data_IF_630932002341
#
_entry.id   IF_630932002341
#
_cell.length_a   1.000
_cell.length_b   1.000
_cell.length_c   1.000
_cell.angle_alpha   90.00
_cell.angle_beta   90.00
_cell.angle_gamma   90.00
#
_symmetry.space_group_name_H-M   'P 1'
#
loop_
_entity.id
_entity.type
_entity.pdbx_description
1 polymer ?
#
# COMPACT_ATOMS: atom_id res chain seq x y z
N UNK A 1 -35.40 -8.10 -14.84
CA UNK A 1 -34.54 -7.13 -13.89
C UNK A 1 -33.63 -8.37 -13.13
N UNK A 2 -32.64 -9.11 -13.58
CA UNK A 2 -32.10 -9.87 -12.32
C UNK A 2 -31.04 -8.86 -12.06
N UNK A 3 -31.10 -8.90 -10.52
CA UNK A 3 -30.07 -7.89 -9.79
C UNK A 3 -28.92 -8.79 -9.67
N UNK A 4 -28.32 -7.44 -10.01
CA UNK A 4 -26.70 -8.18 -10.53
C UNK A 4 -25.87 -7.15 -9.27
N UNK A 5 -25.45 -8.47 -8.26
CA UNK A 5 -24.54 -7.86 -7.21
C UNK A 5 -23.66 -6.99 -7.89
N UNK A 6 -23.13 -6.09 -7.53
CA UNK A 6 -22.01 -5.20 -8.08
C UNK A 6 -20.69 -5.55 -7.82
N UNK A 7 -19.92 -5.14 -8.79
CA UNK A 7 -18.47 -5.69 -8.76
C UNK A 7 -17.61 -5.94 -7.22
N UNK A 8 -16.55 -6.52 -7.14
CA UNK A 8 -15.89 -6.62 -6.01
C UNK A 8 -15.42 -5.75 -5.23
N UNK A 9 -14.67 -4.83 -6.17
CA UNK A 9 -13.95 -3.74 -6.67
C UNK A 9 -15.03 -2.49 -5.92
N UNK A 10 -16.37 -2.43 -6.43
CA UNK A 10 -17.02 -1.33 -6.27
C UNK A 10 -17.62 -2.01 -4.96
N UNK A 11 -17.41 -2.85 -4.36
CA UNK A 11 -18.00 -3.19 -2.73
C UNK A 11 -16.77 -2.77 -1.32
N UNK A 12 -15.54 -3.07 -2.40
CA UNK A 12 -14.42 -2.71 -1.42
C UNK A 12 -14.34 -1.07 -1.12
N UNK A 13 -14.66 0.26 -2.49
CA UNK A 13 -14.59 1.07 -2.63
C UNK A 13 -15.71 2.01 -1.84
N UNK A 14 -16.92 1.61 -1.69
CA UNK A 14 -17.74 1.78 -1.09
C UNK A 14 -17.78 1.82 0.81
N UNK A 15 -16.90 0.75 1.08
CA UNK A 15 -16.92 0.75 2.37
C UNK A 15 -15.67 1.31 2.84
N UNK A 16 -14.78 1.98 2.26
CA UNK A 16 -13.97 3.30 2.89
C UNK A 16 -14.09 4.22 3.29
N UNK A 17 -13.79 5.06 4.30
CA UNK A 17 -14.20 6.05 4.96
C UNK A 17 -13.23 6.97 4.56
N UNK A 18 -13.35 8.03 3.98
CA UNK A 18 -12.19 9.54 3.56
C UNK A 18 -12.20 10.33 4.12
N UNK A 19 -13.52 10.51 5.04
CA UNK A 19 -13.63 11.17 6.43
C UNK A 19 -13.55 10.76 7.50
N UNK A 20 -12.30 10.18 8.64
CA UNK A 20 -12.48 9.67 9.53
C UNK A 20 -12.01 10.11 10.86
N UNK A 21 -11.98 8.97 11.84
CA UNK A 21 -10.90 9.14 13.20
C UNK A 21 -9.76 9.43 12.99
N UNK A 22 -9.11 10.75 12.80
CA UNK A 22 -7.38 11.12 13.03
C UNK A 22 -6.49 9.51 13.24
N UNK A 23 -6.93 9.37 14.70
CA UNK A 23 -6.20 8.49 15.82
C UNK A 23 -5.99 6.97 15.02
N UNK A 24 -6.95 6.92 14.22
CA UNK A 24 -7.61 5.55 13.36
C UNK A 24 -6.49 5.35 12.49
N UNK A 25 -6.06 6.82 11.67
CA UNK A 25 -5.44 6.75 10.21
C UNK A 25 -4.04 7.16 10.70
N UNK A 26 -3.75 7.67 11.73
CA UNK A 26 -2.87 7.96 12.63
C UNK A 26 -2.08 6.56 12.93
N UNK A 27 -2.71 5.98 13.86
CA UNK A 27 -2.29 4.39 13.78
C UNK A 27 -1.97 3.51 12.41
N UNK A 28 -2.47 4.09 11.50
CA UNK A 28 -2.34 3.15 10.42
C UNK A 28 -1.01 3.65 9.29
N UNK A 29 -0.61 5.10 9.88
CA UNK A 29 0.54 5.56 8.83
C UNK A 29 1.55 4.76 8.00
N UNK A 30 2.15 3.72 8.67
CA UNK A 30 3.12 2.61 8.51
C UNK A 30 2.49 2.21 7.41
N UNK A 31 1.66 1.24 7.01
CA UNK A 31 1.30 0.62 5.92
C UNK A 31 0.93 1.69 5.09
N UNK A 32 0.38 2.50 5.51
CA UNK A 32 -0.33 3.78 4.62
C UNK A 32 0.70 4.14 3.34
N UNK A 33 2.13 4.13 4.22
CA UNK A 33 3.15 4.94 3.02
C UNK A 33 3.80 3.44 1.92
N UNK A 34 4.01 2.60 2.78
CA UNK A 34 4.12 1.27 1.86
C UNK A 34 3.45 1.22 0.60
N UNK A 35 2.24 1.22 1.46
CA UNK A 35 1.30 1.02 -0.04
C UNK A 35 1.41 1.88 -0.76
N UNK A 36 1.19 3.36 -0.65
CA UNK A 36 1.79 4.49 -1.44
C UNK A 36 2.81 4.37 -1.99
N UNK A 37 3.88 3.41 -1.60
CA UNK A 37 4.90 3.42 -2.69
C UNK A 37 4.79 2.92 -3.28
N UNK A 38 4.44 0.99 -2.96
CA UNK A 38 4.04 0.23 -3.96
C UNK A 38 3.29 0.90 -5.32
N UNK A 39 2.35 1.46 -4.77
CA UNK A 39 1.33 2.15 -5.73
C UNK A 39 1.56 2.52 -7.00
N UNK A 40 2.55 3.42 -6.37
CA UNK A 40 4.11 4.65 -7.33
C UNK A 40 4.60 3.90 -7.77
N UNK A 41 5.52 2.52 -7.43
CA UNK A 41 6.47 1.07 -8.14
C UNK A 41 5.26 1.09 -9.49
N UNK A 42 4.28 0.26 -8.68
CA UNK A 42 3.49 -0.50 -9.80
C UNK A 42 2.81 0.91 -11.04
N UNK A 43 2.47 2.09 -10.54
CA UNK A 43 2.04 2.86 -11.23
C UNK A 43 2.93 3.13 -12.58
N UNK A 44 4.80 3.26 -12.11
CA UNK A 44 5.74 3.55 -13.10
C UNK A 44 5.81 2.15 -14.05
N UNK A 45 5.50 0.92 -13.70
CA UNK A 45 5.45 -0.12 -14.40
C UNK A 45 4.50 -0.15 -15.76
N UNK A 46 3.26 0.04 -15.64
CA UNK A 46 2.33 0.85 -16.27
C UNK A 46 2.32 1.66 -16.94
N UNK A 47 2.98 2.81 -16.41
CA UNK A 47 3.16 3.83 -17.46
C UNK A 47 4.51 3.48 -18.37
N UNK A 48 5.55 2.84 -17.97
CA UNK A 48 6.47 2.65 -19.06
C UNK A 48 5.40 1.50 -19.90
N UNK A 49 5.12 0.25 -19.74
CA UNK A 49 4.46 -0.70 -20.55
C UNK A 49 3.71 0.21 -21.98
N UNK A 50 2.65 1.02 -21.66
CA UNK A 50 1.96 2.18 -22.42
C UNK A 50 2.35 2.97 -22.55
N UNK A 51 3.88 3.46 -22.14
CA UNK A 51 4.60 4.69 -22.96
C UNK A 51 3.68 6.01 -22.58
N UNK A 52 3.17 5.85 -21.36
CA UNK A 52 2.70 7.42 -20.81
C UNK A 52 3.13 7.78 -19.55
N UNK A 53 4.62 7.77 -19.42
CA UNK A 53 4.91 8.20 -17.80
C UNK A 53 4.82 10.08 -17.62
N UNK A 54 4.10 10.89 -18.60
CA UNK A 54 3.43 11.97 -18.42
C UNK A 54 1.60 11.27 -18.01
N UNK A 55 1.55 10.76 -17.68
CA UNK A 55 -0.09 10.65 -16.55
C UNK A 55 0.49 10.43 -15.75
N UNK A 56 1.59 9.85 -14.96
CA UNK A 56 2.06 9.20 -14.18
C UNK A 56 1.86 9.92 -12.71
N UNK A 57 1.19 9.91 -11.86
CA UNK A 57 1.01 8.94 -11.20
C UNK A 57 -0.02 8.51 -11.08
N UNK A 58 -0.99 9.40 -11.17
CA UNK A 58 -2.83 9.03 -10.65
C UNK A 58 -3.03 9.15 -12.13
N UNK A 59 -3.67 7.82 -13.19
CA UNK A 59 -4.51 7.78 -13.68
C UNK A 59 -5.00 7.02 -14.17
N UNK A 60 -6.02 6.70 -14.97
CA UNK A 60 -7.20 5.81 -15.36
C UNK A 60 -6.35 4.81 -16.72
N UNK A 61 -5.72 3.98 -16.19
CA UNK A 61 -4.96 3.10 -17.27
C UNK A 61 -5.31 2.26 -18.49
N UNK A 62 -6.85 2.11 -18.12
CA UNK A 62 -7.88 1.45 -19.06
C UNK A 62 -8.15 2.03 -19.79
N UNK A 63 -7.72 3.47 -20.29
CA UNK A 63 -7.87 4.14 -21.07
C UNK A 63 -6.85 4.12 -22.12
N UNK A 64 -5.86 3.48 -22.21
CA UNK A 64 -4.42 3.22 -22.44
C UNK A 64 -4.22 1.80 -23.19
N UNK A 65 -5.16 0.43 -22.32
CA UNK A 65 -5.21 -0.41 -22.64
C UNK A 65 -6.01 -1.28 -23.33
N UNK A 66 -7.52 -0.39 -23.61
CA UNK A 66 -8.07 -0.20 -24.57
C UNK A 66 -9.12 0.93 -24.23
N UNK A 67 -8.77 1.72 -25.21
CA UNK A 67 -9.51 2.58 -25.11
C UNK A 67 -10.85 2.45 -25.86
N UNK A 68 -11.70 1.53 -26.64
CA UNK A 68 -12.68 1.39 -26.73
C UNK A 68 -13.56 0.19 -25.22
N UNK A 69 -12.74 0.15 -24.34
CA UNK A 69 -13.33 -0.71 -23.69
C UNK A 69 -14.52 0.05 -22.14
N UNK A 70 -16.01 -0.62 -22.28
CA UNK A 70 -17.15 0.74 -21.70
C UNK A 70 -17.47 -0.50 -20.61
N UNK A 71 -17.88 0.02 -19.36
CA UNK A 71 -18.23 -0.59 -18.60
C UNK A 71 -19.72 -1.07 -18.81
N UNK A 72 -20.68 -1.66 -18.35
CA UNK A 72 -22.09 -1.96 -18.92
C UNK A 72 -23.11 -0.71 -18.41
N UNK A 73 -24.27 0.15 -18.99
CA UNK A 73 -24.66 0.70 -18.66
C UNK A 73 -24.89 1.46 -16.71
N UNK A 74 -25.77 0.05 -16.35
CA UNK A 74 -25.84 0.63 -15.00
C UNK A 74 -24.18 0.62 -14.33
N UNK A 75 -23.46 -0.13 -14.05
CA UNK A 75 -21.86 0.01 -13.96
C UNK A 75 -21.46 1.38 -13.63
N UNK A 76 -21.61 1.50 -14.66
CA UNK A 76 -21.11 2.56 -15.68
C UNK A 76 -22.10 3.99 -14.25
N UNK A 77 -23.44 4.06 -14.21
CA UNK A 77 -24.28 4.80 -13.49
C UNK A 77 -24.03 4.86 -12.10
N UNK A 78 -23.67 3.54 -11.96
CA UNK A 78 -23.46 3.16 -10.35
C UNK A 78 -22.11 3.43 -9.48
N UNK A 79 -20.73 3.71 -10.57
CA UNK A 79 -19.47 4.21 -10.63
C UNK A 79 -19.68 5.84 -10.50
N UNK A 80 -20.61 6.63 -11.46
CA UNK A 80 -20.32 8.00 -11.42
C UNK A 80 -21.43 7.87 -10.09
N UNK A 81 -22.10 7.68 -9.29
CA UNK A 81 -22.70 8.03 -8.43
C UNK A 81 -22.00 8.06 -6.61
N UNK A 82 -21.08 6.73 -7.32
CA UNK A 82 -19.79 6.40 -6.15
C UNK A 82 -19.31 7.70 -5.98
N UNK A 83 -18.68 8.36 -7.48
CA UNK A 83 -17.38 9.05 -7.43
C UNK A 83 -17.42 10.21 -7.20
N UNK A 84 -19.45 10.89 -7.17
CA UNK A 84 -19.82 12.01 -7.36
C UNK A 84 -19.37 12.35 -5.30
N UNK A 85 -19.56 11.60 -4.48
CA UNK A 85 -19.04 11.71 -3.05
C UNK A 85 -17.20 11.58 -2.45
N UNK A 86 -16.64 11.18 -3.70
CA UNK A 86 -15.16 10.68 -3.33
C UNK A 86 -14.36 12.65 -3.48
N UNK A 87 -13.58 12.91 -2.58
CA UNK A 87 -12.80 14.37 -1.99
C UNK A 87 -12.41 14.67 -3.52
N UNK A 88 -11.69 14.08 -3.72
CA UNK A 88 -10.54 14.47 -4.81
C UNK A 88 -10.80 14.14 -5.86
N UNK A 89 -10.42 15.14 -7.41
CA UNK A 89 -9.89 14.18 -8.21
C UNK A 89 -8.99 13.34 -8.99
N UNK A 90 -7.72 13.38 -7.91
CA UNK A 90 -7.04 12.26 -8.43
C UNK A 90 -7.65 10.99 -7.55
N UNK A 91 -8.24 11.08 -6.63
CA UNK A 91 -8.59 9.94 -5.89
C UNK A 91 -9.90 9.35 -7.00
N UNK A 92 -10.84 10.39 -7.42
CA UNK A 92 -11.80 9.78 -8.55
C UNK A 92 -11.60 9.38 -9.98
N UNK A 93 -10.32 9.60 -9.67
CA UNK A 93 -9.67 9.37 -11.23
C UNK A 93 -9.00 7.57 -11.14
N UNK A 94 -8.07 7.07 -10.30
CA UNK A 94 -7.92 6.05 -9.92
C UNK A 94 -8.83 5.14 -9.13
N UNK A 95 -9.93 5.57 -8.30
CA UNK A 95 -10.83 4.85 -8.15
C UNK A 95 -12.11 4.56 -9.08
N UNK A 96 -11.76 5.26 -10.40
CA UNK A 96 -12.47 4.78 -11.61
C UNK A 96 -11.93 3.66 -12.36
N UNK A 97 -10.53 4.08 -12.47
CA UNK A 97 -9.63 2.92 -13.14
C UNK A 97 -9.20 1.60 -12.16
N UNK A 98 -9.60 1.29 -11.12
CA UNK A 98 -9.51 0.34 -10.22
C UNK A 98 -10.66 -0.44 -10.77
N UNK A 99 -12.25 0.31 -10.37
CA UNK A 99 -13.31 -0.56 -11.14
C UNK A 99 -13.08 -1.07 -12.56
N UNK A 100 -12.96 -0.29 -13.57
CA UNK A 100 -12.69 -0.29 -14.83
C UNK A 100 -11.51 -1.35 -15.08
N UNK A 101 -10.30 -1.74 -14.88
CA UNK A 101 -9.67 -2.46 -14.45
C UNK A 101 -9.70 -3.71 -14.25
N UNK A 102 -10.15 -4.00 -13.09
CA UNK A 102 -11.25 -5.60 -12.23
C UNK A 102 -12.09 -6.08 -13.58
N UNK A 103 -13.28 -4.80 -14.16
CA UNK A 103 -13.92 -5.31 -15.02
C UNK A 103 -13.57 -5.76 -16.33
N UNK A 104 -12.18 -5.36 -16.39
CA UNK A 104 -11.81 -5.59 -17.89
C UNK A 104 -10.95 -7.03 -17.77
N UNK A 105 -10.17 -7.25 -16.57
CA UNK A 105 -9.61 -8.19 -15.89
C UNK A 105 -10.46 -9.75 -16.14
N UNK A 106 -11.81 -9.37 -15.26
CA UNK A 106 -13.04 -10.15 -15.85
C UNK A 106 -13.54 -10.76 -17.10
N UNK A 107 -13.51 -10.00 -18.15
CA UNK A 107 -14.01 -9.70 -19.09
C UNK A 107 -13.08 -10.14 -20.38
N UNK A 108 -12.32 -10.10 -20.05
CA UNK A 108 -10.83 -10.09 -21.24
C UNK A 108 -8.96 -10.35 -20.41
N UNK A 109 -8.72 -11.27 -19.19
CA UNK A 109 -7.46 -11.28 -18.72
C UNK A 109 -6.66 -11.43 -19.58
N UNK A 110 -7.02 -12.30 -21.10
CA UNK A 110 -5.45 -11.96 -22.05
C UNK A 110 -5.09 -10.66 -22.90
N UNK A 111 -5.69 -9.94 -22.73
CA UNK A 111 -5.85 -8.40 -22.92
C UNK A 111 -4.91 -7.69 -21.95
N UNK A 112 -4.49 -8.06 -21.00
CA UNK A 112 -3.82 -7.50 -19.77
C UNK A 112 -2.14 -7.97 -19.71
N UNK A 113 -1.17 -6.90 -20.11
CA UNK A 113 -0.03 -7.31 -19.86
C UNK A 113 0.24 -8.40 -18.41
N UNK A 114 1.46 -8.95 -18.31
CA UNK A 114 1.88 -9.62 -17.18
C UNK A 114 2.37 -8.51 -16.09
N UNK A 115 1.83 -7.63 -15.81
CA UNK A 115 1.92 -6.71 -14.69
C UNK A 115 1.29 -6.93 -13.70
N UNK A 116 2.01 -6.58 -12.49
CA UNK A 116 1.25 -6.76 -10.93
C UNK A 116 -0.50 -5.37 -10.83
N UNK A 117 -0.92 -5.98 -10.22
CA UNK A 117 -2.28 -5.19 -9.87
C UNK A 117 -2.15 -3.81 -10.14
N UNK A 118 -2.26 -3.09 -10.72
CA UNK A 118 -2.49 -1.22 -10.64
C UNK A 118 -2.34 -0.93 -8.91
N UNK A 119 -3.84 -1.34 -8.98
CA UNK A 119 -4.71 -0.17 -8.32
C UNK A 119 -4.92 -1.38 -6.74
N UNK A 120 -4.33 -2.51 -6.67
CA UNK A 120 -4.31 -3.17 -5.24
C UNK A 120 -3.85 -2.78 -4.06
N UNK A 121 -2.54 -1.72 -4.42
CA UNK A 121 -1.75 -1.23 -2.91
C UNK A 121 -2.53 -0.06 -2.84
N UNK A 122 -3.41 0.80 -3.94
CA UNK A 122 -4.30 1.84 -3.48
C UNK A 122 -5.36 1.62 -2.86
N UNK A 123 -6.14 0.57 -3.22
CA UNK A 123 -7.11 0.46 -3.13
C UNK A 123 -7.15 0.13 -1.52
N UNK A 124 -6.38 -0.88 -0.83
CA UNK A 124 -5.58 -1.21 0.60
C UNK A 124 -5.45 -0.03 1.22
N UNK A 125 -4.61 1.03 0.45
CA UNK A 125 -4.50 2.19 1.08
C UNK A 125 -5.92 3.63 1.27
N UNK A 126 -6.24 3.17 0.71
CA UNK A 126 -7.97 3.17 0.67
C UNK A 126 -8.87 2.46 2.10
N UNK A 127 -8.64 1.84 2.31
CA UNK A 127 -9.37 0.93 2.84
C UNK A 127 -8.86 1.19 4.79
N UNK A 128 -7.77 1.51 4.73
CA UNK A 128 -7.15 2.20 5.95
C UNK A 128 -7.31 3.33 6.41
N UNK A 129 -8.43 3.55 5.53
CA UNK A 129 -9.03 4.93 5.96
C UNK A 129 -8.46 6.22 6.07
N UNK A 130 -9.17 7.53 5.29
CA UNK A 130 -8.34 8.47 4.81
C UNK A 130 -7.88 8.90 3.79
N UNK A 131 -7.78 10.20 3.26
CA UNK A 131 -7.58 10.37 1.86
C UNK A 131 -6.12 11.06 1.75
N UNK A 132 -5.52 11.00 0.66
CA UNK A 132 -4.43 11.52 0.53
C UNK A 132 -4.75 13.25 -0.31
N UNK A 133 -3.35 14.29 -0.05
CA UNK A 133 -3.86 15.46 -0.39
C UNK A 133 -2.43 16.00 -0.97
N UNK A 134 -2.53 16.55 -2.43
CA UNK A 134 -1.21 17.16 -3.59
C UNK A 134 -1.02 18.49 -2.22
N UNK A 135 0.24 18.57 -1.77
CA UNK A 135 0.56 19.52 -1.41
C UNK A 135 1.26 20.71 -2.46
N UNK A 136 1.06 22.16 -2.79
CA UNK A 136 2.03 23.14 -3.27
C UNK A 136 3.06 22.86 -3.63
N UNK A 137 3.93 22.13 -3.18
CA UNK A 137 5.23 21.85 -2.92
C UNK A 137 5.24 21.11 -3.72
N UNK A 138 4.57 19.78 -4.27
CA UNK A 138 4.15 18.52 -4.91
C UNK A 138 4.68 17.79 -4.46
N UNK A 139 4.62 17.58 -3.00
CA UNK A 139 4.43 16.30 -2.08
C UNK A 139 2.76 15.90 -1.99
N UNK A 140 2.73 14.50 -1.50
CA UNK A 140 1.56 13.45 -1.41
C UNK A 140 1.40 14.26 0.21
N UNK A 141 0.59 14.57 1.06
CA UNK A 141 -0.03 14.63 2.57
C UNK A 141 -0.61 13.66 2.47
N UNK A 142 -0.13 12.11 3.09
CA UNK A 142 -1.23 10.68 3.87
C UNK A 142 -1.42 11.29 5.05
N UNK A 143 -2.42 12.20 5.28
CA UNK A 143 -3.16 12.42 6.27
C UNK A 143 -1.99 12.78 8.02
N UNK A 144 -1.34 13.60 7.44
CA UNK A 144 -0.24 14.35 8.79
C UNK A 144 1.24 13.82 8.26
N UNK A 145 1.41 13.32 7.15
CA UNK A 145 2.67 13.06 7.11
C UNK A 145 3.08 12.91 5.21
N UNK A 146 3.80 14.25 5.43
CA UNK A 146 4.12 14.44 3.95
C UNK A 146 5.25 13.10 2.98
N UNK A 147 5.07 12.70 2.00
CA UNK A 147 5.63 11.55 0.95
C UNK A 147 5.81 12.55 -0.41
N UNK A 148 6.92 12.03 -0.94
CA UNK A 148 8.31 12.92 -1.72
C UNK A 148 7.59 11.46 -2.67
N UNK A 149 6.34 11.86 -4.30
CA UNK A 149 5.96 10.57 -4.88
C UNK A 149 7.84 10.40 -5.75
N UNK A 150 8.41 11.27 -6.11
CA UNK A 150 9.47 10.55 -6.74
C UNK A 150 9.26 11.14 -8.02
N UNK A 151 10.17 10.53 -9.45
CA UNK A 151 9.57 10.24 -10.39
C UNK A 151 9.78 8.89 -11.07
N UNK A 152 9.09 8.38 -12.07
CA UNK A 152 8.56 7.29 -12.53
C UNK A 152 10.06 6.45 -12.84
N UNK A 153 11.26 7.02 -13.23
CA UNK A 153 12.29 6.45 -13.43
C UNK A 153 13.01 5.63 -11.72
N UNK A 154 12.65 6.59 -10.79
CA UNK A 154 12.99 5.80 -9.53
C UNK A 154 12.59 5.35 -8.69
N UNK A 155 10.84 5.28 -9.16
CA UNK A 155 9.91 4.06 -8.77
C UNK A 155 10.19 3.27 -9.44
N UNK A 156 10.68 2.79 -10.67
CA UNK A 156 10.95 1.40 -11.29
C UNK A 156 12.05 0.58 -10.59
N UNK A 157 13.68 1.57 -9.85
CA UNK A 157 14.27 0.69 -9.53
C UNK A 157 13.95 -0.12 -7.85
N UNK A 158 12.76 0.76 -7.43
CA UNK A 158 12.51 0.59 -6.11
C UNK A 158 12.13 -1.19 -5.87
N UNK A 159 12.21 -1.71 -4.81
CA UNK A 159 12.40 -3.33 -4.18
C UNK A 159 10.40 -3.08 -4.43
N UNK A 160 10.23 -4.51 -4.55
CA UNK A 160 8.49 -4.56 -4.62
C UNK A 160 8.35 -4.93 -3.41
N UNK A 161 7.01 -4.66 -3.41
CA UNK A 161 6.56 -4.84 -1.45
C UNK A 161 5.25 -5.55 -2.14
N UNK A 162 5.73 -7.15 -2.20
CA UNK A 162 4.61 -8.24 -2.52
C UNK A 162 3.65 -8.48 -1.38
N UNK A 163 4.14 -8.20 0.11
CA UNK A 163 3.18 -8.86 1.10
C UNK A 163 2.05 -8.05 1.84
N UNK A 164 1.09 -8.19 0.68
CA UNK A 164 0.22 -7.07 0.93
C UNK A 164 -1.24 -7.32 1.75
N UNK A 165 -0.91 -8.56 2.32
CA UNK A 165 -2.13 -9.10 2.90
C UNK A 165 -2.26 -8.15 4.12
N UNK A 166 -3.72 -8.25 5.11
CA UNK A 166 -4.07 -7.70 6.33
C UNK A 166 -3.12 -7.48 7.14
N UNK A 167 -2.79 -9.27 7.68
CA UNK A 167 -1.92 -9.49 8.57
C UNK A 167 -0.92 -8.74 8.98
N UNK A 168 0.02 -8.61 7.59
CA UNK A 168 1.56 -8.07 7.42
C UNK A 168 1.14 -6.30 7.55
N UNK A 169 0.36 -5.52 6.93
CA UNK A 169 -0.11 -4.17 7.31
C UNK A 169 -0.14 -4.07 8.90
N UNK A 170 -1.32 -4.98 9.26
CA UNK A 170 -1.41 -4.54 10.32
C UNK A 170 -0.10 -4.56 11.39
N UNK A 171 0.70 -5.68 10.97
CA UNK A 171 1.63 -5.91 12.06
C UNK A 171 2.79 -4.51 12.16
N UNK A 172 2.87 -3.69 10.96
CA UNK A 172 3.99 -2.83 10.38
C UNK A 172 3.05 -1.37 11.26
N UNK A 173 1.64 -2.01 11.25
CA UNK A 173 1.48 -0.41 12.13
C UNK A 173 1.37 -0.35 13.16
N UNK A 174 1.82 0.83 13.88
CA UNK A 174 2.41 1.03 15.25
C UNK A 174 2.24 2.80 15.31
N UNK A 175 2.54 3.13 16.93
CA UNK A 175 2.69 4.47 17.27
C UNK A 175 4.02 4.84 16.69
N UNK A 176 4.88 5.70 16.76
CA UNK A 176 5.83 6.09 17.27
C UNK A 176 7.10 6.14 16.29
N UNK A 177 8.57 6.67 16.41
CA UNK A 177 9.30 6.24 15.31
C UNK A 177 9.84 4.81 15.50
N UNK A 178 9.81 4.00 13.87
CA UNK A 178 10.43 2.74 14.73
C UNK A 178 11.70 2.70 13.71
N UNK A 179 12.34 1.63 14.21
CA UNK A 179 13.99 1.16 13.47
C UNK A 179 13.50 -0.33 13.41
N UNK A 180 13.81 -1.19 12.31
CA UNK A 180 13.57 -2.44 12.46
C UNK A 180 14.79 -3.01 12.00
N UNK A 181 14.89 -4.64 12.51
CA UNK A 181 16.55 -5.32 12.55
C UNK A 181 16.27 -6.71 12.58
N UNK A 182 17.56 -7.33 11.76
CA UNK A 182 17.08 -8.85 11.42
C UNK A 182 18.94 -9.36 11.93
N UNK A 183 18.65 -10.81 12.00
CA UNK A 183 20.15 -11.95 11.87
C UNK A 183 20.20 -11.50 10.00
N UNK A 184 21.44 -11.37 10.08
CA UNK A 184 22.38 -11.24 8.93
C UNK A 184 21.64 -12.86 8.06
N UNK A 185 21.38 -12.33 6.90
CA UNK A 185 20.51 -13.57 6.15
C UNK A 185 18.83 -13.69 6.11
N UNK A 186 18.56 -12.94 7.12
CA UNK A 186 17.13 -12.85 7.40
C UNK A 186 16.14 -13.60 7.71
N UNK A 187 17.12 -15.12 8.75
CA UNK A 187 16.16 -15.75 9.43
C UNK A 187 16.06 -15.05 10.67
N UNK A 188 14.91 -14.91 11.12
CA UNK A 188 13.89 -15.12 12.59
C UNK A 188 15.07 -15.06 13.57
N UNK A 189 14.81 -14.27 14.81
CA UNK A 189 14.23 -12.87 14.62
C UNK A 189 13.95 -11.88 14.35
N UNK A 190 12.82 -11.24 13.57
CA UNK A 190 12.58 -9.76 13.30
C UNK A 190 12.33 -9.20 14.59
N UNK A 191 13.00 -8.16 14.81
CA UNK A 191 13.09 -6.94 15.62
C UNK A 191 12.95 -5.43 15.62
N UNK A 192 11.97 -5.21 16.25
CA UNK A 192 11.34 -3.18 16.56
C UNK A 192 11.79 -2.93 17.07
N UNK A 193 12.39 -1.66 17.05
CA UNK A 193 12.77 -0.78 18.18
C UNK A 193 11.49 0.62 18.16
N UNK A 194 10.81 0.81 18.77
CA UNK A 194 9.90 1.99 18.83
C UNK A 194 10.19 2.97 20.05
N UNK A 195 10.17 4.18 19.32
CA UNK A 195 10.42 5.40 20.40
C UNK A 195 9.20 6.20 20.56
N UNK A 196 8.32 6.07 21.43
CA UNK A 196 6.64 6.99 21.16
C UNK A 196 7.17 7.92 22.81
N UNK A 197 7.12 9.25 22.27
CA UNK A 197 7.09 10.32 23.52
C UNK A 197 8.81 10.22 24.02
N UNK A 198 9.57 9.66 23.10
CA UNK A 198 11.41 9.68 23.58
C UNK A 198 11.07 8.55 24.93
N UNK A 199 10.34 7.08 24.96
CA UNK A 199 10.48 6.27 25.37
C UNK A 199 10.64 4.95 24.56
N UNK A 200 11.09 3.93 24.96
CA UNK A 200 11.97 3.27 24.17
C UNK A 200 10.99 2.03 24.27
N UNK A 201 10.48 1.11 23.54
CA UNK A 201 9.97 -0.03 23.45
C UNK A 201 10.46 -0.77 22.26
N UNK A 202 11.42 -1.99 22.90
CA UNK A 202 12.08 -3.32 22.03
C UNK A 202 10.95 -4.10 21.66
N UNK A 203 10.87 -4.70 20.52
CA UNK A 203 9.95 -5.90 20.56
C UNK A 203 10.69 -6.80 19.33
N UNK A 204 9.88 -8.00 19.81
CA UNK A 204 10.13 -9.17 18.49
C UNK A 204 8.68 -9.73 17.93
N UNK A 205 8.96 -10.18 16.63
CA UNK A 205 7.83 -10.45 16.08
C UNK A 205 7.95 -12.03 15.99
N UNK A 206 7.04 -12.40 17.22
CA UNK A 206 6.70 -14.11 17.45
C UNK A 206 6.08 -15.19 16.46
N UNK A 207 6.15 -16.29 16.84
CA UNK A 207 5.49 -17.27 16.10
C UNK A 207 3.74 -17.14 15.98
N UNK A 208 3.60 -16.41 16.73
CA UNK A 208 1.52 -16.02 16.64
C UNK A 208 1.35 -14.89 16.32
N UNK A 209 2.41 -14.07 15.16
CA UNK A 209 2.35 -13.26 14.02
C UNK A 209 1.77 -12.01 15.04
N UNK A 210 2.61 -11.75 15.80
CA UNK A 210 2.20 -10.58 16.88
C UNK A 210 3.46 -10.30 17.59
N UNK A 211 3.80 -8.56 17.70
CA UNK A 211 4.89 -7.88 18.50
C UNK A 211 4.78 -8.23 20.09
N UNK A 212 5.92 -9.08 20.32
CA UNK A 212 6.05 -8.92 22.02
C UNK A 212 7.16 -8.37 22.33
N UNK A 213 7.31 -8.19 24.06
CA UNK A 213 8.39 -7.21 24.42
C UNK A 213 9.64 -7.63 24.55
N UNK A 214 10.89 -7.24 24.39
CA UNK A 214 11.98 -7.83 23.78
C UNK A 214 13.09 -7.31 24.34
N UNK A 215 14.46 -7.74 25.33
CA UNK A 215 15.65 -7.55 25.85
C UNK A 215 16.37 -7.80 24.43
N UNK A 216 16.31 -7.92 23.62
CA UNK A 216 17.05 -8.89 22.79
C UNK A 216 17.83 -7.29 21.61
N UNK A 217 17.60 -6.22 22.04
CA UNK A 217 18.15 -5.19 21.08
C UNK A 217 19.05 -4.38 22.17
N UNK A 218 20.42 -4.20 21.55
CA UNK A 218 21.35 -3.46 22.37
C UNK A 218 21.00 -2.11 22.51
N UNK A 219 21.69 -1.24 23.30
CA UNK A 219 20.87 -0.10 23.45
C UNK A 219 21.45 0.89 22.42
N UNK A 220 23.35 1.06 21.61
CA UNK A 220 23.83 1.67 20.53
C UNK A 220 23.89 0.82 19.55
N UNK A 221 23.79 1.11 18.45
CA UNK A 221 23.65 0.77 16.92
C UNK A 221 25.18 -0.40 17.35
N UNK A 222 26.39 0.67 17.72
CA UNK A 222 27.83 -0.65 17.36
C UNK A 222 27.40 -2.07 17.88
N UNK A 223 26.72 -1.71 19.27
CA UNK A 223 26.19 -2.74 19.99
C UNK A 223 25.37 -4.20 19.07
N UNK A 224 24.26 -3.30 18.18
CA UNK A 224 22.98 -4.04 17.66
C UNK A 224 24.27 -4.94 16.39
N UNK A 225 25.03 -4.36 16.04
CA UNK A 225 25.86 -4.76 14.67
C UNK A 225 26.78 -5.92 14.86
N UNK A 226 27.24 -5.54 16.60
CA UNK A 226 28.44 -6.51 17.25
C UNK A 226 26.92 -8.30 17.87
N UNK A 227 25.87 -7.97 18.23
CA UNK A 227 25.07 -8.94 17.83
C UNK A 227 24.67 -9.44 16.52
N UNK A 228 25.19 -9.06 15.50
CA UNK A 228 24.82 -10.17 14.19
C UNK A 228 23.56 -9.12 13.65
N UNK A 229 22.88 -8.22 14.25
CA UNK A 229 21.78 -7.60 14.13
C UNK A 229 22.10 -6.60 12.95
N UNK A 230 20.99 -6.51 11.83
CA UNK A 230 21.56 -5.41 10.87
C UNK A 230 20.14 -4.69 10.55
N UNK A 231 20.40 -3.52 10.84
CA UNK A 231 19.12 -2.69 10.34
C UNK A 231 18.50 -2.81 9.13
N UNK A 232 17.20 -2.81 8.75
CA UNK A 232 16.35 -3.23 7.49
C UNK A 232 15.45 -1.78 7.49
N UNK A 233 15.35 -1.59 6.24
CA UNK A 233 14.40 -0.66 5.96
C UNK A 233 13.03 -1.48 5.75
N UNK A 234 11.32 -0.91 5.60
CA UNK A 234 10.73 -0.89 6.03
C UNK A 234 9.98 -1.70 4.71
N UNK A 235 10.27 -1.67 3.53
CA UNK A 235 10.95 -2.58 2.68
C UNK A 235 10.83 -3.86 3.30
N UNK A 236 12.17 -4.04 3.85
CA UNK A 236 12.85 -5.63 4.19
C UNK A 236 11.34 -6.19 5.22
N UNK A 237 11.42 -5.46 6.22
CA UNK A 237 10.83 -5.64 7.59
C UNK A 237 9.48 -6.05 6.74
N UNK A 238 8.46 -5.89 6.04
CA UNK A 238 7.39 -5.85 5.66
C UNK A 238 7.30 -6.98 4.87
N UNK A 239 8.52 -7.43 3.53
CA UNK A 239 8.51 -8.57 3.39
C UNK A 239 8.76 -9.93 4.50
N UNK A 240 9.79 -9.77 5.44
CA UNK A 240 10.06 -10.40 6.71
C UNK A 240 8.78 -10.89 7.19
N UNK A 241 8.29 -9.73 7.56
CA UNK A 241 6.40 -10.25 8.37
C UNK A 241 6.15 -11.20 7.19
N UNK A 242 5.63 -10.46 5.73
CA UNK A 242 5.03 -11.62 4.57
C UNK A 242 5.10 -12.74 4.95
N UNK A 243 6.16 -13.38 4.63
CA UNK A 243 7.40 -14.44 4.37
C UNK A 243 7.03 -15.59 6.26
N UNK A 244 7.05 -14.65 6.72
CA UNK A 244 6.66 -15.08 8.24
C UNK A 244 4.99 -15.91 8.39
N UNK A 245 4.22 -14.95 7.98
CA UNK A 245 2.36 -15.41 7.87
C UNK A 245 2.36 -16.48 7.00
N UNK A 246 2.96 -16.08 5.72
CA UNK A 246 3.20 -17.37 4.64
C UNK A 246 3.76 -18.42 5.03
N UNK A 247 4.45 -19.04 5.83
CA UNK A 247 4.79 -19.95 6.59
C UNK A 247 3.47 -20.45 7.91
N UNK A 248 3.07 -19.88 8.31
CA UNK A 248 2.48 -20.32 9.40
C UNK A 248 1.00 -20.61 8.20
N UNK A 249 0.59 -19.73 7.71
CA UNK A 249 -0.87 -20.94 6.65
C UNK A 249 -0.46 -21.55 5.70
N UNK A 250 0.44 -22.35 6.62
CA UNK A 250 0.77 -23.89 5.61
C UNK A 250 0.91 -24.95 6.31
#
# INVERSE_FOLDING_TARGET
>A
MTDRTASVMMNRLRTVEWVGDWDHVLARVMSRRILMREYLRRAALWAQEYAVESAWPFFDVTEYVDPEFRLSPETEAELEAFLSRVPSAEIRETCAGAVRLAEMRERNPAALPDLPDLYEPLVLFYERGGEFVRDNAGGLDLTGVSFRPGTPQGNLGTPPFRALGETVLDALDTKGRVSYYAADGGRAPLVRRRVVRGERHDEVFGPELRWEPTDRLPETEEAVKAAGLVALDEIAAAELIGDAVGRASR
#
